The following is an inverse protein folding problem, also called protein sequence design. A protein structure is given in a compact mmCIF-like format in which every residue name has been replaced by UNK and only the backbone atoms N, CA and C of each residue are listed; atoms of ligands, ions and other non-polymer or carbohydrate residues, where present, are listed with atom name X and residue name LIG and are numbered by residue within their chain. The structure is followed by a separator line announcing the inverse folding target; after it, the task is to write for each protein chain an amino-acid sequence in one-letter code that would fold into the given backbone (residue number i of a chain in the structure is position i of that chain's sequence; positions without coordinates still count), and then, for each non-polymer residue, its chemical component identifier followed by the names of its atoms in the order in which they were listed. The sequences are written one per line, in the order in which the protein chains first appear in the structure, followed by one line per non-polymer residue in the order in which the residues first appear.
data_IF_984957826935
#
_entry.id   IF_984957826935
#
_cell.length_a   1.000
_cell.length_b   1.000
_cell.length_c   1.000
_cell.angle_alpha   90.00
_cell.angle_beta   90.00
_cell.angle_gamma   90.00
#
_symmetry.space_group_name_H-M   'P 1'
#
loop_
_entity.id
_entity.type
_entity.pdbx_description
1 polymer ?
#
# COMPACT_ATOMS: atom_id res chain seq x y z
N UNK A 1 -21.59 -2.92 9.56
CA UNK A 1 -21.77 -3.35 8.22
C UNK A 1 -21.48 -4.68 8.48
N UNK A 2 -22.20 -5.22 7.85
CA UNK A 2 -21.61 -7.11 7.53
C UNK A 2 -20.04 -7.39 7.27
N UNK A 3 -19.40 -7.88 7.93
CA UNK A 3 -18.46 -7.89 7.79
C UNK A 3 -17.82 -9.03 5.97
N UNK A 4 -18.69 -9.39 5.77
CA UNK A 4 -18.64 -10.40 4.70
C UNK A 4 -18.85 -9.62 3.35
N UNK A 5 -19.97 -8.40 3.26
CA UNK A 5 -19.29 -7.71 1.72
C UNK A 5 -17.84 -6.73 2.17
N UNK A 6 -17.51 -6.13 3.42
CA UNK A 6 -16.93 -5.27 3.53
C UNK A 6 -15.53 -5.48 3.02
N UNK A 7 -15.04 -6.78 3.72
CA UNK A 7 -13.43 -7.47 3.38
C UNK A 7 -13.60 -7.75 1.99
N UNK A 8 -14.93 -8.42 0.69
CA UNK A 8 -13.93 -8.26 -0.38
C UNK A 8 -13.47 -6.78 -1.08
N UNK A 9 -14.18 -5.82 -0.53
CA UNK A 9 -14.05 -4.23 -0.75
C UNK A 9 -12.68 -3.92 -0.76
N UNK A 10 -12.37 -3.81 0.62
CA UNK A 10 -11.39 -3.35 0.95
C UNK A 10 -10.54 -4.26 0.12
N UNK A 11 -9.91 -5.68 0.40
CA UNK A 11 -9.16 -6.26 -0.79
C UNK A 11 -8.71 -5.54 -1.90
N UNK A 12 -10.14 -5.56 -2.70
CA UNK A 12 -10.06 -4.85 -4.02
C UNK A 12 -9.58 -3.39 -3.63
N UNK A 13 -9.84 -2.95 -2.65
CA UNK A 13 -9.09 -1.22 -2.88
C UNK A 13 -7.57 -1.01 -3.23
N UNK A 14 -7.20 -2.66 -1.73
CA UNK A 14 -6.21 -2.45 -1.59
C UNK A 14 -5.10 -3.12 -3.25
N UNK A 15 -5.64 -3.62 -3.78
CA UNK A 15 -5.11 -4.55 -4.89
C UNK A 15 -5.29 -3.35 -5.88
N UNK A 16 -5.95 -2.52 -6.06
CA UNK A 16 -6.07 -1.22 -7.27
C UNK A 16 -4.76 -0.30 -6.30
N UNK A 17 -5.04 -0.06 -5.12
CA UNK A 17 -3.52 0.78 -4.68
C UNK A 17 -2.20 0.11 -4.92
N UNK A 18 -2.18 -1.13 -4.47
CA UNK A 18 -0.88 -1.69 -4.61
C UNK A 18 -0.24 -2.29 -6.12
N UNK A 19 -1.48 -1.86 -7.58
CA UNK A 19 -0.54 -1.97 -8.47
C UNK A 19 -1.07 -0.53 -9.29
N UNK A 20 -1.74 0.46 -8.21
CA UNK A 20 -1.51 1.75 -9.12
C UNK A 20 -2.62 2.28 -10.05
N UNK A 21 -3.59 1.27 -9.94
CA UNK A 21 -4.86 1.01 -11.20
C UNK A 21 -6.13 1.28 -10.60
N UNK A 22 -7.19 1.55 -11.38
CA UNK A 22 -8.47 1.99 -11.03
C UNK A 22 -9.02 0.66 -10.44
N UNK A 23 -10.39 1.20 -9.53
CA UNK A 23 -11.29 0.08 -9.29
C UNK A 23 -12.07 -0.81 -9.94
N UNK A 24 -12.12 -0.20 -10.81
CA UNK A 24 -12.89 -0.57 -12.32
C UNK A 24 -12.22 -1.71 -12.76
N UNK A 25 -10.87 -1.12 -12.66
CA UNK A 25 -10.21 -1.93 -13.61
C UNK A 25 -9.88 -3.47 -13.15
N UNK A 26 -9.26 -3.47 -11.60
CA UNK A 26 -9.14 -4.32 -10.89
C UNK A 26 -10.50 -5.14 -10.45
N UNK A 27 -11.43 -5.12 -10.73
CA UNK A 27 -12.80 -5.58 -10.73
C UNK A 27 -13.12 -6.39 -11.74
N UNK A 28 -12.60 -5.81 -13.02
CA UNK A 28 -12.53 -6.42 -14.39
C UNK A 28 -11.91 -7.79 -14.21
N UNK A 29 -10.04 -7.49 -14.15
CA UNK A 29 -9.24 -8.63 -13.44
C UNK A 29 -9.75 -9.93 -12.67
N UNK A 30 -10.25 -9.06 -11.85
CA UNK A 30 -10.87 -10.18 -11.17
C UNK A 30 -12.45 -10.90 -11.76
N UNK A 31 -12.90 -10.64 -12.30
CA UNK A 31 -13.95 -10.99 -13.16
C UNK A 31 -13.49 -12.62 -14.52
N UNK A 32 -12.29 -11.69 -14.70
CA UNK A 32 -11.83 -12.43 -15.91
C UNK A 32 -10.74 -13.57 -15.14
N UNK A 33 -9.95 -13.16 -13.81
CA UNK A 33 -8.85 -14.43 -13.47
C UNK A 33 -9.26 -14.95 -12.75
N UNK A 34 -9.68 -16.37 -12.60
CA UNK A 34 -10.39 -17.28 -11.67
C UNK A 34 -8.82 -17.40 -10.37
N UNK A 35 -7.61 -17.54 -11.13
CA UNK A 35 -6.43 -17.82 -10.39
C UNK A 35 -6.36 -16.60 -9.19
N UNK A 36 -6.88 -15.16 -9.58
CA UNK A 36 -6.17 -14.02 -8.98
C UNK A 36 -8.19 -14.20 -7.84
N UNK A 37 -9.23 -14.22 -8.15
CA UNK A 37 -10.16 -14.18 -7.24
C UNK A 37 -9.79 -15.38 -6.04
N UNK A 38 -9.42 -16.86 -6.49
CA UNK A 38 -8.48 -17.60 -5.76
C UNK A 38 -7.85 -17.11 -4.28
N UNK A 39 -6.36 -16.37 -5.09
CA UNK A 39 -5.57 -15.83 -4.48
C UNK A 39 -6.30 -15.17 -3.28
N UNK A 40 -7.10 -13.90 -3.60
CA UNK A 40 -7.68 -13.06 -2.71
C UNK A 40 -8.88 -13.32 -1.71
N UNK A 41 -9.45 -14.66 -2.09
CA UNK A 41 -10.27 -15.68 -1.63
C UNK A 41 -11.96 -14.93 -1.85
N UNK A 42 -12.50 -14.88 -2.62
CA UNK A 42 -13.23 -13.57 -3.65
C UNK A 42 -13.92 -14.70 -3.72
N UNK A 43 -15.25 -14.94 -3.31
CA UNK A 43 -16.02 -15.64 -3.99
C UNK A 43 -16.60 -15.26 -5.16
N UNK A 44 -17.22 -13.77 -4.73
CA UNK A 44 -18.37 -12.98 -5.45
C UNK A 44 -17.42 -11.46 -5.69
N UNK A 45 -17.33 -11.42 -7.02
CA UNK A 45 -16.85 -9.91 -6.86
C UNK A 45 -17.94 -9.26 -7.20
N UNK A 46 -17.36 -7.79 -6.26
CA UNK A 46 -18.35 -6.93 -5.96
C UNK A 46 -18.49 -6.06 -7.47
N UNK A 47 -19.56 -5.17 -7.43
CA UNK A 47 -20.01 -4.45 -8.26
C UNK A 47 -18.84 -3.32 -8.05
N UNK A 48 -18.63 -1.65 -8.83
CA UNK A 48 -17.95 -0.91 -8.97
C UNK A 48 -18.92 0.16 -7.72
N UNK A 49 -19.98 0.09 -8.15
CA UNK A 49 -21.13 0.62 -7.62
C UNK A 49 -21.46 0.31 -5.90
N UNK A 50 -21.06 -1.23 -5.59
CA UNK A 50 -21.08 -1.63 -4.29
C UNK A 50 -19.75 -1.54 -3.49
N UNK A 51 -18.62 -1.55 -3.92
CA UNK A 51 -17.28 -1.10 -3.73
C UNK A 51 -18.08 0.56 -2.89
N UNK A 52 -17.91 1.26 -4.23
CA UNK A 52 -18.30 2.82 -3.68
C UNK A 52 -19.16 3.08 -2.31
N UNK A 53 -20.32 2.23 -2.95
CA UNK A 53 -21.20 2.37 -1.62
C UNK A 53 -21.10 1.75 -0.21
N UNK A 54 -19.56 1.16 -0.21
CA UNK A 54 -18.76 0.93 1.51
C UNK A 54 -17.77 1.80 1.19
N UNK A 55 -17.44 2.04 0.28
CA UNK A 55 -15.84 3.18 0.51
C UNK A 55 -16.87 4.50 1.31
N UNK A 56 -17.94 5.11 0.63
CA UNK A 56 -18.73 6.22 0.96
C UNK A 56 -18.97 5.99 2.68
N UNK A 57 -19.10 5.07 3.08
CA UNK A 57 -19.38 5.20 4.58
C UNK A 57 -18.01 5.17 5.33
N UNK A 58 -17.22 5.24 4.95
CA UNK A 58 -15.78 5.75 5.84
C UNK A 58 -15.22 7.49 5.23
N UNK A 59 -14.76 8.33 6.23
CA UNK A 59 -14.12 9.33 6.38
C UNK A 59 -12.66 9.00 5.64
N UNK A 60 -12.23 9.70 5.05
CA UNK A 60 -10.68 9.22 4.56
C UNK A 60 -9.76 9.22 5.96
N UNK A 61 -10.14 9.80 6.49
CA UNK A 61 -9.24 9.39 7.36
C UNK A 61 -9.05 8.12 8.43
N UNK A 62 -10.72 7.75 8.55
CA UNK A 62 -10.77 6.27 9.22
C UNK A 62 -10.83 5.29 8.34
N UNK A 63 -10.72 5.43 6.88
CA UNK A 63 -10.21 4.70 6.26
C UNK A 63 -8.27 4.30 6.16
N UNK A 64 -7.63 5.64 6.57
CA UNK A 64 -6.27 5.61 5.94
C UNK A 64 -5.73 4.80 7.95
N UNK A 65 -6.57 5.22 8.58
CA UNK A 65 -6.12 4.57 10.41
C UNK A 65 -6.31 3.25 10.26
N UNK A 66 -7.60 2.69 9.22
CA UNK A 66 -7.41 1.24 9.14
C UNK A 66 -6.24 0.65 8.71
N UNK A 67 -6.02 1.38 7.46
CA UNK A 67 -4.81 0.51 6.49
C UNK A 67 -3.50 0.44 7.29
N UNK A 68 -3.49 1.67 8.04
CA UNK A 68 -2.37 1.24 9.12
C UNK A 68 -2.56 0.64 10.23
N UNK A 69 -3.53 0.39 10.51
CA UNK A 69 -3.64 -0.44 11.48
C UNK A 69 -3.87 -2.11 11.10
N UNK A 70 -3.82 -2.13 10.16
CA UNK A 70 -3.69 -3.83 9.49
C UNK A 70 -2.06 -3.65 8.92
N UNK A 71 -1.57 -2.67 8.55
CA UNK A 71 0.27 -2.52 8.43
C UNK A 71 0.58 -2.81 9.93
N UNK A 72 0.32 -2.02 10.48
CA UNK A 72 1.31 -2.36 12.14
C UNK A 72 0.72 -3.43 12.40
N UNK A 73 -0.46 -4.55 12.23
CA UNK A 73 -0.14 -5.57 12.59
C UNK A 73 0.21 -7.13 11.82
N UNK A 74 0.64 -6.28 10.64
CA UNK A 74 1.33 -7.65 9.73
C UNK A 74 2.60 -7.66 9.25
N UNK A 75 3.03 -6.45 9.69
CA UNK A 75 4.60 -5.56 10.15
C UNK A 75 5.06 -5.90 11.84
N UNK A 76 6.01 -6.96 11.70
CA UNK A 76 6.10 -6.80 13.14
C UNK A 76 6.84 -5.45 13.79
N UNK A 77 6.56 -5.04 15.31
CA UNK A 77 7.40 -3.99 15.53
C UNK A 77 9.00 -4.18 15.51
N UNK A 78 9.54 -3.54 14.69
CA UNK A 78 10.77 -3.77 14.83
C UNK A 78 11.57 -3.74 16.15
N UNK A 79 12.12 -4.71 16.56
CA UNK A 79 12.76 -4.63 18.06
C UNK A 79 13.85 -3.79 18.36
N UNK A 80 14.53 -2.90 17.46
CA UNK A 80 15.44 -2.05 17.66
C UNK A 80 15.42 -0.98 16.64
N UNK A 81 15.64 0.38 16.91
CA UNK A 81 15.45 1.46 16.91
C UNK A 81 15.66 2.03 15.35
N UNK A 82 15.00 2.18 14.58
CA UNK A 82 14.93 3.67 13.79
C UNK A 82 13.17 3.25 13.03
N UNK A 83 12.32 4.39 13.24
CA UNK A 83 11.07 4.30 12.79
C UNK A 83 11.00 5.18 11.06
N UNK A 84 12.11 5.41 11.21
CA UNK A 84 11.94 6.07 8.97
C UNK A 84 11.29 4.78 8.34
N UNK A 85 9.97 5.55 8.25
CA UNK A 85 9.10 4.98 7.31
C UNK A 85 9.61 6.21 5.99
N UNK A 86 10.16 5.66 4.67
CA UNK A 86 10.61 6.58 3.61
C UNK A 86 9.32 5.98 2.82
N UNK A 87 8.19 6.87 2.71
CA UNK A 87 6.90 6.99 1.74
C UNK A 87 7.47 7.79 0.73
N UNK A 88 8.23 6.91 -0.58
CA UNK A 88 8.20 7.75 -1.90
C UNK A 88 7.19 7.56 -2.48
N UNK A 89 6.74 8.75 -3.28
CA UNK A 89 5.39 8.20 -4.42
C UNK A 89 6.17 8.23 -6.06
N UNK A 90 7.63 8.42 -5.67
CA UNK A 90 8.10 7.98 -6.72
C UNK A 90 8.25 6.25 -7.43
N UNK A 91 8.30 6.23 -8.40
CA UNK A 91 8.25 4.50 -8.84
C UNK A 91 9.43 3.92 -8.01
N UNK A 92 9.60 3.08 -7.57
CA UNK A 92 10.59 2.81 -6.25
C UNK A 92 11.11 1.30 -7.98
N UNK A 93 12.15 1.90 -8.27
CA UNK A 93 13.48 0.59 -9.28
C UNK A 93 13.55 0.13 -8.26
N UNK A 94 12.60 -0.90 -7.89
CA UNK A 94 13.64 -2.24 -7.02
C UNK A 94 14.42 -3.22 -8.06
N UNK A 95 16.01 -2.39 -7.79
CA UNK A 95 16.72 -3.87 -8.34
C UNK A 95 16.38 -4.52 -7.03
N UNK A 96 16.28 -5.72 -7.66
CA UNK A 96 15.60 -7.24 -6.96
C UNK A 96 17.23 -8.22 -7.18
N UNK A 97 18.68 -7.43 -7.05
CA UNK A 97 19.80 -8.46 -6.98
C UNK A 97 19.87 -8.70 -5.47
N UNK A 98 19.27 -9.71 -5.41
CA UNK A 98 19.49 -10.69 -4.05
C UNK A 98 20.93 -10.51 -3.64
N UNK A 99 22.16 -10.72 -4.70
CA UNK A 99 23.34 -10.70 -4.27
C UNK A 99 23.78 -9.52 -4.55
N UNK A 100 23.07 -8.20 -4.61
CA UNK A 100 23.84 -7.31 -4.55
C UNK A 100 24.30 -6.71 -3.13
N UNK A 101 25.75 -6.24 -3.19
CA UNK A 101 26.29 -5.78 -1.85
C UNK A 101 25.47 -4.61 -1.54
N UNK A 102 24.98 -4.79 0.02
CA UNK A 102 24.13 -3.96 0.93
C UNK A 102 24.82 -2.30 0.53
N UNK A 103 24.26 -1.99 0.48
CA UNK A 103 24.46 -0.05 0.26
C UNK A 103 24.43 0.54 1.64
N UNK A 104 25.23 1.05 2.16
CA UNK A 104 25.29 1.87 3.60
C UNK A 104 25.26 3.21 2.79
N UNK A 105 24.69 4.00 4.66
CA UNK A 105 24.33 5.67 4.49
C UNK A 105 25.82 6.37 4.07
N UNK A 106 27.19 5.58 4.37
CA UNK A 106 28.33 6.15 3.89
C UNK A 106 28.67 6.02 2.49
N UNK A 107 27.92 5.04 2.00
CA UNK A 107 28.38 5.04 0.38
C UNK A 107 27.32 5.58 -0.24
N UNK A 108 26.65 6.12 -0.01
CA UNK A 108 25.43 6.94 -0.13
C UNK A 108 26.06 8.48 -0.35
N UNK A 109 26.69 9.10 0.73
CA UNK A 109 27.28 9.91 0.95
C UNK A 109 28.13 10.31 0.11
N UNK A 110 29.45 8.92 -0.25
CA UNK A 110 30.04 9.29 -1.30
C UNK A 110 30.28 9.12 -2.80
N UNK A 111 28.91 9.16 -3.27
CA UNK A 111 28.44 9.28 -4.19
C UNK A 111 27.94 10.40 -4.56
N UNK A 112 28.32 11.62 -5.47
CA UNK A 112 28.54 13.16 -4.72
C UNK A 112 26.67 13.08 -5.50
N UNK A 113 26.32 13.56 -4.79
CA UNK A 113 24.29 13.99 -5.37
C UNK A 113 24.82 15.33 -6.23
N UNK A 114 24.42 15.13 -7.84
CA UNK A 114 23.91 16.26 -8.73
C UNK A 114 22.79 16.11 -8.59
N UNK A 115 21.86 16.59 -7.36
CA UNK A 115 20.34 16.73 -7.15
C UNK A 115 20.15 16.37 -6.03
N UNK A 116 19.45 18.06 -5.78
CA UNK A 116 19.53 18.33 -3.97
C UNK A 116 17.94 17.45 -3.56
N UNK A 117 17.58 17.00 -2.74
CA UNK A 117 16.28 16.64 -2.16
C UNK A 117 16.10 17.82 -1.37
N UNK A 118 15.10 18.71 -1.29
CA UNK A 118 14.63 19.80 -0.80
C UNK A 118 13.98 18.83 1.07
N UNK A 119 14.96 19.03 2.02
CA UNK A 119 14.13 18.38 2.57
C UNK A 119 13.45 19.40 3.37
N UNK A 120 12.19 18.77 3.29
CA UNK A 120 10.60 19.47 4.12
C UNK A 120 10.47 18.19 5.89
N UNK A 121 10.80 19.75 6.88
CA UNK A 121 10.77 19.34 7.88
C UNK A 121 9.18 19.26 8.29
N UNK A 122 8.73 18.06 8.62
CA UNK A 122 7.31 18.04 8.96
C UNK A 122 7.57 18.39 10.26
N UNK A 123 7.16 19.48 11.00
CA UNK A 123 6.83 19.74 12.34
C UNK A 123 6.04 19.51 12.93
N UNK A 124 6.57 18.52 14.29
CA UNK A 124 5.44 17.61 15.17
C UNK A 124 3.70 18.64 14.98
N UNK A 125 2.76 17.62 14.80
CA UNK A 125 1.49 17.66 15.05
C UNK A 125 1.15 16.72 16.29
N UNK A 126 1.27 16.82 17.64
CA UNK A 126 0.23 16.41 18.73
C UNK A 126 1.37 15.21 19.19
#
# INVERSE_FOLDING_TARGET
MPLHRSVPTIKIVLLSMFFSCEISYAIKELKEREILRNFLKISLVPTEKEVYGILSKYEPQEFTAFVFEILNDLCPKRKNGSRDIIIDSTDINLNLNWHAKKITKESLKKKNTSGAIPTIEVSSLV
#
